data_IF_840223547060
#
_entry.id   IF_840223547060
#
_cell.length_a   1.000
_cell.length_b   1.000
_cell.length_c   1.000
_cell.angle_alpha   90.00
_cell.angle_beta   90.00
_cell.angle_gamma   90.00
#
_symmetry.space_group_name_H-M   'P 1'
#
loop_
_entity.id
_entity.type
_entity.pdbx_description
1 polymer ?
#
# COMPACT_ATOMS: atom_id res chain seq x y z
N UNK A 1 8.50 23.32 -18.22
CA UNK A 1 8.64 23.74 -16.96
C UNK A 1 7.24 22.85 -16.40
N UNK A 2 5.85 23.14 -16.48
CA UNK A 2 5.03 22.17 -15.80
C UNK A 2 5.48 20.88 -15.42
N UNK A 3 6.35 19.87 -15.77
CA UNK A 3 7.06 18.70 -15.38
C UNK A 3 7.18 18.70 -14.41
N UNK A 4 8.68 19.32 -14.24
CA UNK A 4 9.38 19.67 -13.10
C UNK A 4 8.38 19.99 -12.02
N UNK A 5 7.78 21.01 -11.85
CA UNK A 5 6.56 21.55 -10.74
C UNK A 5 5.80 20.22 -10.18
N UNK A 6 5.52 19.20 -11.05
CA UNK A 6 4.65 18.41 -10.81
C UNK A 6 5.52 17.02 -10.06
N UNK A 7 6.28 16.79 -10.30
CA UNK A 7 7.86 15.98 -9.65
C UNK A 7 7.94 16.44 -8.36
N UNK A 8 7.91 17.95 -7.90
CA UNK A 8 8.71 18.60 -6.88
C UNK A 8 7.57 18.54 -6.36
N UNK A 9 6.06 19.07 -6.47
CA UNK A 9 5.39 18.78 -5.98
C UNK A 9 4.92 17.54 -5.28
N UNK A 10 4.80 16.44 -6.45
CA UNK A 10 4.75 14.80 -5.62
C UNK A 10 5.43 14.93 -4.26
N UNK A 11 6.88 14.77 -4.51
CA UNK A 11 8.01 14.55 -3.80
C UNK A 11 7.71 15.18 -2.45
N UNK A 12 7.53 16.47 -2.49
CA UNK A 12 7.49 16.87 -0.92
C UNK A 12 5.97 16.39 -0.56
N UNK A 13 4.84 16.61 -1.06
CA UNK A 13 3.84 15.50 -0.54
C UNK A 13 3.91 14.39 -0.33
N UNK A 14 4.82 13.45 -0.86
CA UNK A 14 5.35 12.14 -0.23
C UNK A 14 5.82 11.91 0.78
N UNK A 15 6.97 12.98 1.26
CA UNK A 15 7.88 12.98 2.19
C UNK A 15 6.79 12.86 3.58
N UNK A 16 5.97 13.77 3.71
CA UNK A 16 4.67 14.42 4.48
C UNK A 16 4.03 13.03 4.49
N UNK A 17 3.28 12.59 3.54
CA UNK A 17 2.24 11.89 3.48
C UNK A 17 2.98 10.23 4.01
N UNK A 18 4.03 9.79 3.35
CA UNK A 18 4.80 8.84 3.70
C UNK A 18 4.98 8.76 5.25
N UNK A 19 5.76 9.53 5.89
CA UNK A 19 5.99 9.43 6.93
C UNK A 19 4.87 9.55 8.11
N UNK A 20 3.59 10.18 7.55
CA UNK A 20 2.19 10.01 8.59
C UNK A 20 2.29 8.80 8.38
N UNK A 21 2.37 7.74 6.95
CA UNK A 21 1.84 6.28 6.76
C UNK A 21 2.26 5.67 7.61
N UNK A 22 4.09 5.55 7.39
CA UNK A 22 4.76 5.04 8.08
C UNK A 22 4.95 4.89 9.75
N UNK A 23 4.53 6.22 10.60
CA UNK A 23 4.07 6.25 11.73
C UNK A 23 2.74 5.60 12.28
N UNK A 24 1.68 5.22 11.15
CA UNK A 24 0.37 4.72 11.64
C UNK A 24 0.68 3.59 11.68
N UNK A 25 1.44 3.22 10.80
CA UNK A 25 1.55 1.40 9.70
C UNK A 25 2.36 0.93 11.45
N UNK A 26 3.21 1.69 12.29
CA UNK A 26 4.59 1.20 13.36
C UNK A 26 3.23 0.64 14.21
N UNK A 27 1.67 1.33 14.37
CA UNK A 27 1.08 1.37 15.78
C UNK A 27 0.06 -0.07 15.52
N UNK A 28 -0.01 -0.17 14.22
CA UNK A 28 -0.85 -1.31 13.87
C UNK A 28 -0.33 -2.36 13.06
N UNK A 29 0.28 -2.39 12.11
CA UNK A 29 0.67 -3.65 10.63
C UNK A 29 2.08 -4.27 11.51
N UNK A 30 2.72 -3.37 12.24
CA UNK A 30 4.16 -3.43 12.40
C UNK A 30 4.41 -4.87 13.90
N UNK A 31 2.98 -4.47 13.91
CA UNK A 31 3.05 -5.24 15.58
C UNK A 31 2.55 -6.70 15.10
N UNK A 32 1.22 -6.48 14.39
CA UNK A 32 0.83 -7.44 13.92
C UNK A 32 1.44 -8.71 12.92
N UNK A 33 2.76 -7.80 12.56
CA UNK A 33 3.67 -8.82 11.97
C UNK A 33 4.78 -9.47 12.65
N UNK A 34 5.33 -9.07 13.90
CA UNK A 34 5.98 -9.08 14.75
C UNK A 34 5.12 -10.10 15.47
N UNK A 35 4.01 -10.24 15.62
CA UNK A 35 3.12 -11.13 16.64
C UNK A 35 2.93 -12.64 15.51
N UNK A 36 2.78 -12.61 14.22
CA UNK A 36 3.17 -13.72 13.17
C UNK A 36 3.84 -14.36 13.47
N UNK A 37 5.11 -13.57 13.19
CA UNK A 37 6.48 -14.43 12.78
C UNK A 37 7.02 -15.20 14.35
N UNK A 38 6.48 -14.78 15.40
CA UNK A 38 6.49 -15.82 16.73
C UNK A 38 6.11 -17.64 16.42
N UNK A 39 5.00 -17.29 15.74
CA UNK A 39 4.28 -18.71 15.11
C UNK A 39 5.20 -19.59 14.19
N UNK A 40 5.58 -19.08 13.60
CA UNK A 40 6.11 -19.44 11.69
C UNK A 40 7.90 -19.98 12.56
N UNK A 41 8.52 -19.26 13.93
CA UNK A 41 9.80 -19.95 14.50
C UNK A 41 9.69 -21.16 14.80
N UNK A 42 8.41 -21.42 15.70
CA UNK A 42 7.86 -22.21 16.37
C UNK A 42 7.54 -23.61 15.71
N UNK A 43 6.99 -23.59 14.63
CA UNK A 43 6.91 -24.69 13.29
C UNK A 43 7.47 -24.95 12.66
N UNK A 44 8.73 -24.62 12.81
CA UNK A 44 10.18 -24.89 12.18
C UNK A 44 10.66 -25.91 12.90
N UNK A 45 10.67 -25.44 14.52
CA UNK A 45 11.34 -26.68 15.40
C UNK A 45 10.52 -28.04 15.50
N UNK A 46 9.19 -27.81 14.65
CA UNK A 46 8.40 -29.30 14.92
C UNK A 46 8.51 -30.13 13.59
N UNK A 47 8.72 -29.40 12.36
CA UNK A 47 8.75 -29.86 11.23
C UNK A 47 10.22 -30.65 10.72
N UNK A 48 11.18 -30.73 11.55
CA UNK A 48 12.89 -31.26 11.11
C UNK A 48 12.61 -32.86 11.46
N UNK A 49 11.45 -33.45 11.69
CA UNK A 49 12.13 -35.35 11.47
C UNK A 49 11.86 -35.35 10.52
N UNK A 50 11.96 -34.87 8.89
CA UNK A 50 11.93 -35.18 7.70
C UNK A 50 13.54 -34.87 7.08
N UNK A 51 14.06 -35.29 6.98
CA UNK A 51 16.20 -34.96 6.85
C UNK A 51 15.52 -35.16 5.51
N UNK A 52 15.88 -33.29 4.89
CA UNK A 52 16.24 -32.91 3.23
C UNK A 52 17.06 -31.83 3.31
N UNK A 53 18.59 -32.43 3.28
CA UNK A 53 19.54 -31.68 3.46
C UNK A 53 19.56 -30.52 2.08
N UNK A 54 18.46 -29.65 2.31
CA UNK A 54 18.32 -28.69 1.23
C UNK A 54 19.26 -27.19 1.29
N UNK A 55 20.50 -26.84 1.49
CA UNK A 55 20.62 -25.75 2.10
C UNK A 55 19.76 -24.58 1.45
N UNK A 56 18.75 -24.31 2.51
CA UNK A 56 17.40 -23.16 2.59
C UNK A 56 18.21 -21.92 2.86
N UNK A 57 19.07 -21.64 1.82
CA UNK A 57 19.26 -19.61 1.58
C UNK A 57 18.43 -19.31 2.90
N UNK A 58 19.38 -18.46 3.82
CA UNK A 58 18.18 -17.40 4.49
C UNK A 58 17.81 -16.66 3.57
N UNK A 59 16.60 -16.52 3.53
CA UNK A 59 15.65 -15.77 2.79
C UNK A 59 15.51 -14.14 3.29
N UNK A 60 16.45 -13.72 2.16
CA UNK A 60 16.37 -11.80 2.60
C UNK A 60 15.66 -11.20 2.79
N UNK A 61 16.11 -10.95 4.27
CA UNK A 61 14.86 -9.83 4.99
C UNK A 61 15.85 -8.83 5.79
N UNK A 62 15.34 -7.58 5.75
CA UNK A 62 15.79 -6.84 6.76
C UNK A 62 16.25 -6.55 7.91
N UNK A 63 17.02 -6.91 8.81
CA UNK A 63 17.14 -6.79 10.39
C UNK A 63 16.41 -6.47 10.98
N UNK A 64 15.92 -6.96 12.28
CA UNK A 64 14.73 -6.15 12.64
C UNK A 64 15.51 -5.18 13.83
N UNK A 65 14.59 -4.24 14.47
CA UNK A 65 14.68 -2.87 14.73
C UNK A 65 15.20 -1.52 13.70
N UNK A 66 16.51 -1.01 13.38
CA UNK A 66 16.35 0.41 13.10
C UNK A 66 16.56 0.08 11.33
N UNK A 67 17.29 -0.90 11.01
CA UNK A 67 17.07 -1.49 9.68
C UNK A 67 16.25 -1.62 9.14
N UNK A 68 14.63 -2.58 9.59
CA UNK A 68 13.55 -2.98 9.37
C UNK A 68 12.99 -1.26 9.14
N UNK A 69 12.69 -0.75 10.34
CA UNK A 69 12.13 0.52 10.56
C UNK A 69 12.59 1.21 9.07
N UNK A 70 13.70 1.77 9.24
CA UNK A 70 14.24 2.70 7.98
C UNK A 70 13.79 2.42 6.84
N UNK A 71 13.39 1.05 6.23
CA UNK A 71 13.30 0.45 5.02
C UNK A 71 12.00 0.47 4.79
N UNK A 72 11.09 0.29 6.17
CA UNK A 72 9.27 0.60 5.77
C UNK A 72 8.90 2.15 5.72
N UNK A 73 9.98 2.67 6.54
CA UNK A 73 9.31 4.50 6.38
C UNK A 73 9.86 4.48 4.57
N UNK A 74 11.18 4.29 4.21
CA UNK A 74 11.34 4.47 2.71
C UNK A 74 10.50 3.79 2.03
N UNK A 75 10.46 2.77 2.19
CA UNK A 75 8.58 1.75 1.01
C UNK A 75 7.37 3.12 1.63
N UNK A 76 6.84 3.51 2.37
CA UNK A 76 5.95 4.01 2.67
C UNK A 76 5.93 5.22 1.44
N UNK A 77 7.23 6.24 2.02
CA UNK A 77 7.49 7.56 1.10
C UNK A 77 7.46 6.65 -0.71
N UNK A 78 7.84 6.38 -0.89
CA UNK A 78 7.98 5.50 -2.20
C UNK A 78 6.64 5.22 -3.07
N UNK A 79 5.92 4.63 -1.87
CA UNK A 79 4.22 4.29 -2.05
C UNK A 79 3.74 5.68 -2.35
N UNK A 80 3.39 6.58 -1.34
CA UNK A 80 3.06 8.31 -1.14
C UNK A 80 3.50 8.63 -2.49
N UNK A 81 4.93 8.68 -3.15
CA UNK A 81 5.43 8.88 -3.99
C UNK A 81 4.32 8.98 -5.82
N UNK A 82 4.15 7.57 -5.76
CA UNK A 82 3.48 7.02 -6.83
C UNK A 82 2.25 7.86 -6.58
N UNK A 83 1.47 7.90 -5.32
CA UNK A 83 0.04 8.00 -5.19
C UNK A 83 0.19 9.38 -5.45
N UNK A 84 1.02 10.58 -4.98
CA UNK A 84 1.08 11.43 -5.35
C UNK A 84 1.29 12.18 -6.92
N UNK A 85 1.93 11.63 -7.56
CA UNK A 85 2.27 11.56 -8.84
C UNK A 85 0.68 11.97 -9.75
N UNK A 86 0.00 10.62 -9.36
CA UNK A 86 -0.87 10.10 -10.00
C UNK A 86 -2.29 11.12 -9.53
N UNK A 87 -2.36 11.31 -8.44
CA UNK A 87 -3.23 12.78 -7.37
C UNK A 87 -3.30 13.48 -8.51
N UNK A 88 -1.75 14.44 -8.66
CA UNK A 88 -1.10 15.73 -8.77
C UNK A 88 -1.59 15.82 -10.33
N UNK A 89 -1.10 14.76 -11.15
CA UNK A 89 -1.06 14.63 -12.76
C UNK A 89 -3.26 14.44 -12.98
N UNK A 90 -3.73 13.97 -12.55
CA UNK A 90 -5.02 14.11 -12.57
C UNK A 90 -5.59 15.22 -12.41
N UNK A 91 -5.26 15.75 -11.40
CA UNK A 91 -5.54 16.87 -11.24
C UNK A 91 -5.31 18.64 -12.23
N UNK A 92 -4.17 18.07 -12.59
CA UNK A 92 -3.68 19.07 -13.65
C UNK A 92 -3.93 19.05 -14.71
N UNK A 93 -4.36 17.41 -15.22
CA UNK A 93 -5.00 17.50 -16.37
C UNK A 93 -6.62 17.76 -16.81
N UNK A 94 -7.60 17.84 -15.80
CA UNK A 94 -8.52 17.46 -15.53
C UNK A 94 -8.57 19.28 -15.72
N UNK A 95 -7.64 20.22 -14.85
CA UNK A 95 -7.50 21.77 -14.69
C UNK A 95 -7.28 21.90 -16.31
N UNK A 96 -6.42 21.59 -17.01
CA UNK A 96 -5.87 21.74 -18.27
C UNK A 96 -7.18 21.69 -18.79
N UNK A 97 -8.15 20.38 -19.46
CA UNK A 97 -8.86 20.06 -20.11
C UNK A 97 -10.04 21.44 -19.89
N UNK A 98 -10.64 20.88 -18.41
CA UNK A 98 -12.16 21.11 -18.47
C UNK A 98 -12.37 22.52 -17.19
N UNK A 99 -11.04 23.30 -16.94
CA UNK A 99 -10.87 24.28 -16.15
C UNK A 99 -11.12 24.34 -14.73
N UNK A 100 -11.41 22.93 -14.18
CA UNK A 100 -12.21 22.18 -13.15
C UNK A 100 -11.45 21.19 -12.64
N UNK A 101 -11.49 21.23 -11.44
CA UNK A 101 -11.35 22.22 -10.31
C UNK A 101 -10.53 22.59 -10.06
N UNK A 102 -10.64 23.98 -9.64
CA UNK A 102 -9.37 24.50 -8.77
C UNK A 102 -8.53 24.07 -8.09
N UNK A 103 -6.94 24.21 -8.33
CA UNK A 103 -6.18 23.68 -7.83
C UNK A 103 -5.99 24.31 -6.07
N UNK A 104 -6.91 23.94 -4.89
CA UNK A 104 -6.37 24.08 -3.30
C UNK A 104 -6.61 22.79 -2.83
N UNK A 105 -6.48 23.02 -1.55
CA UNK A 105 -6.19 21.73 -0.80
C UNK A 105 -7.33 20.87 -0.54
N UNK A 106 -8.17 21.94 -0.92
CA UNK A 106 -10.01 21.37 -0.36
C UNK A 106 -10.32 20.79 -1.72
N UNK A 107 -10.00 20.99 -2.90
CA UNK A 107 -10.19 20.57 -4.01
C UNK A 107 -9.13 19.05 -3.59
N UNK A 108 -7.72 18.93 -3.49
CA UNK A 108 -6.61 17.66 -3.55
C UNK A 108 -7.35 16.75 -2.21
N UNK A 109 -8.08 17.00 -1.27
CA UNK A 109 -9.02 16.64 -0.05
C UNK A 109 -9.79 15.40 -0.53
N UNK A 110 -10.97 16.15 -1.20
CA UNK A 110 -12.05 15.60 -1.94
C UNK A 110 -11.76 14.23 -3.31
N UNK A 111 -10.73 15.02 -4.03
CA UNK A 111 -10.26 14.62 -5.26
C UNK A 111 -9.86 12.78 -4.19
N UNK A 112 -8.70 12.82 -3.91
CA UNK A 112 -8.09 11.98 -3.07
C UNK A 112 -8.90 11.06 -1.80
N UNK A 113 -9.96 11.44 -1.13
CA UNK A 113 -11.20 10.77 -0.61
C UNK A 113 -11.82 10.15 -1.45
N UNK A 114 -12.06 10.83 -2.41
CA UNK A 114 -12.85 9.88 -3.67
C UNK A 114 -11.58 8.75 -4.30
N UNK A 115 -10.42 8.83 -4.56
CA UNK A 115 -9.63 8.15 -4.90
C UNK A 115 -9.66 6.78 -3.76
N UNK A 116 -9.19 7.38 -2.80
CA UNK A 116 -9.64 6.04 -1.62
C UNK A 116 -10.36 5.28 -1.24
N UNK A 117 -11.73 5.95 -1.36
CA UNK A 117 -13.61 5.21 -1.52
C UNK A 117 -13.18 4.35 -2.14
N UNK A 118 -12.98 4.48 -3.57
CA UNK A 118 -13.13 3.74 -5.17
C UNK A 118 -12.18 2.45 -5.34
N UNK A 119 -10.95 3.30 -4.77
CA UNK A 119 -9.57 2.01 -5.05
C UNK A 119 -9.31 0.96 -3.78
N UNK A 120 -9.70 1.68 -2.65
CA UNK A 120 -9.27 0.90 -1.30
C UNK A 120 -10.40 0.24 -0.80
N UNK A 121 -11.02 1.47 -0.31
CA UNK A 121 -12.16 1.61 0.71
C UNK A 121 -13.34 -0.07 0.11
N UNK A 122 -13.41 0.68 -0.78
CA UNK A 122 -14.87 0.15 -1.17
C UNK A 122 -14.88 -1.47 -1.72
N UNK A 123 -13.54 -1.62 -1.77
CA UNK A 123 -12.51 -3.34 -2.46
C UNK A 123 -12.36 -3.89 -1.63
N UNK A 124 -11.75 -3.34 -0.75
CA UNK A 124 -11.88 -4.12 0.89
C UNK A 124 -13.30 -4.61 1.45
N UNK A 125 -14.33 -3.55 1.60
CA UNK A 125 -15.42 -3.77 1.75
C UNK A 125 -16.34 -5.13 1.66
N UNK A 126 -15.78 -5.19 0.70
CA UNK A 126 -16.46 -6.66 -0.04
C UNK A 126 -15.67 -8.07 -0.02
N UNK A 127 -14.76 -7.94 -0.27
CA UNK A 127 -13.78 -9.50 -0.31
C UNK A 127 -12.58 -8.81 1.03
N UNK A 128 -12.87 -8.95 2.20
CA UNK A 128 -11.38 -8.74 3.02
C UNK A 128 -10.46 -9.55 2.95
N UNK A 129 -9.35 -9.49 3.00
CA UNK A 129 -8.13 -10.68 3.14
C UNK A 129 -8.32 -12.04 3.51
N UNK A 130 -7.78 -13.18 3.12
CA UNK A 130 -8.22 -14.10 3.95
C UNK A 130 -6.93 -14.83 3.96
N UNK A 131 -6.92 -15.68 4.70
CA UNK A 131 -5.72 -16.40 4.86
C UNK A 131 -5.08 -17.39 3.99
N UNK A 132 -3.76 -17.78 4.77
CA UNK A 132 -3.46 -18.91 3.34
C UNK A 132 -3.84 -19.96 3.98
N UNK A 133 -4.38 -21.11 3.36
CA UNK A 133 -5.02 -22.82 3.58
C UNK A 133 -6.45 -22.64 3.92
N UNK A 134 -7.01 -21.29 3.93
CA UNK A 134 -8.60 -21.07 3.82
C UNK A 134 -9.36 -21.67 2.55
N UNK A 135 -10.65 -22.42 2.92
CA UNK A 135 -11.09 -22.41 1.43
C UNK A 135 -12.16 -20.71 0.97
N UNK A 136 -10.87 -20.41 0.05
CA UNK A 136 -11.06 -19.26 -0.67
C UNK A 136 -11.38 -19.04 -1.56
N UNK A 137 -12.72 -17.83 -2.08
CA UNK A 137 -13.03 -17.46 -2.95
C UNK A 137 -12.01 -17.91 -4.29
N UNK A 138 -12.23 -17.99 -5.31
CA UNK A 138 -11.44 -18.39 -7.01
C UNK A 138 -11.02 -16.93 -6.80
N UNK A 139 -9.52 -16.79 -7.57
CA UNK A 139 -9.27 -15.49 -7.27
C UNK A 139 -9.92 -14.77 -8.89
N UNK A 140 -10.24 -15.16 -9.64
CA UNK A 140 -11.16 -14.42 -11.37
C UNK A 140 -11.96 -14.02 -10.43
N UNK A 141 -12.39 -14.64 -9.24
CA UNK A 141 -14.28 -13.86 -9.04
C UNK A 141 -13.83 -12.22 -8.11
N UNK A 142 -12.67 -12.56 -7.00
CA UNK A 142 -11.69 -10.86 -6.49
C UNK A 142 -11.59 -10.38 -7.72
N UNK A 143 -11.05 -10.71 -8.61
CA UNK A 143 -9.94 -9.74 -9.87
C UNK A 143 -11.99 -9.23 -10.44
N UNK A 144 -13.09 -10.37 -11.11
CA UNK A 144 -14.02 -9.20 -11.38
C UNK A 144 -14.74 -7.98 -10.58
N UNK A 145 -14.65 -8.49 -8.98
CA UNK A 145 -15.49 -7.90 -8.04
C UNK A 145 -14.36 -6.64 -7.37
N UNK A 146 -13.14 -6.77 -7.85
CA UNK A 146 -12.20 -5.78 -7.55
C UNK A 146 -12.69 -4.73 -8.82
N UNK A 147 -12.58 -4.96 -9.98
CA UNK A 147 -13.12 -4.18 -11.10
C UNK A 147 -14.41 -3.32 -11.24
N UNK A 148 -15.47 -4.31 -11.10
CA UNK A 148 -16.59 -4.02 -10.90
C UNK A 148 -17.10 -3.02 -9.55
N UNK A 149 -16.26 -2.94 -8.54
CA UNK A 149 -16.41 -1.68 -7.37
C UNK A 149 -15.63 -0.99 -7.84
N UNK A 150 -14.57 -0.69 -8.85
CA UNK A 150 -13.90 0.67 -8.75
C UNK A 150 -14.47 1.27 -10.03
N UNK A 151 -15.20 0.60 -10.63
CA UNK A 151 -15.55 0.99 -12.12
C UNK A 151 -17.18 1.67 -11.86
N UNK A 152 -18.09 0.82 -10.41
CA UNK A 152 -19.53 1.45 -9.88
C UNK A 152 -19.48 2.20 -9.08
N UNK A 153 -17.89 3.18 -8.74
CA UNK A 153 -17.38 3.92 -7.97
C UNK A 153 -16.81 5.50 -8.12
N UNK A 154 -16.30 5.09 -9.76
CA UNK A 154 -15.64 6.20 -10.12
C UNK A 154 -17.04 6.80 -11.18
#
# INVERSE_FOLDING_TARGET
MLFRKLIIIACLSAIISGFILGTLQSFSTTKIIYSAEKYEVTEHEHTHDIAHEDNVDEEWGPKDGAERVGYTYLADILIAFGHSLLLTSFMALMYLKFGKPEISWRSGLIIGMGGYLSFYLATVMGLPPEVPGTLAADLQLRQIWWTLTVVATV
#
